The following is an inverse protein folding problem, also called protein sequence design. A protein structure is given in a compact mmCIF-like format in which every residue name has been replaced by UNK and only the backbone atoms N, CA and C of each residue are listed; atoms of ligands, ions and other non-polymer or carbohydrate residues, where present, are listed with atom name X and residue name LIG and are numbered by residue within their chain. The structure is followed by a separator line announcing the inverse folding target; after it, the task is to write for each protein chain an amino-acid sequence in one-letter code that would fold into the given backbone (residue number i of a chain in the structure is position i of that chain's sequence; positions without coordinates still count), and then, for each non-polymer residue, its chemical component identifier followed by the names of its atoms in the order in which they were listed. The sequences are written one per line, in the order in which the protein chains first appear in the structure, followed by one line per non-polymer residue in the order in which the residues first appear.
data_IF_347485867274
#
_entry.id   IF_347485867274
#
_cell.length_a   1.000
_cell.length_b   1.000
_cell.length_c   1.000
_cell.angle_alpha   90.00
_cell.angle_beta   90.00
_cell.angle_gamma   90.00
#
_symmetry.space_group_name_H-M   'P 1'
#
loop_
_entity.id
_entity.type
_entity.pdbx_description
1 polymer ?
#
# COMPACT_ATOMS: atom_id res chain seq x y z
N UNK A 1 5.29 15.19 -0.93
CA UNK A 1 6.21 14.18 -0.21
C UNK A 1 6.55 13.60 -1.65
N UNK A 2 7.85 13.32 -1.00
CA UNK A 2 8.61 12.30 -2.15
C UNK A 2 9.06 10.80 -1.13
N UNK A 3 8.85 9.87 -1.76
CA UNK A 3 9.60 8.90 -1.28
C UNK A 3 10.70 8.03 -2.03
N UNK A 4 11.17 6.79 -1.90
CA UNK A 4 12.07 6.40 -2.40
C UNK A 4 12.59 5.07 -1.61
N UNK A 5 13.25 3.72 -2.12
CA UNK A 5 13.86 3.08 -1.61
C UNK A 5 15.06 2.92 -1.83
N UNK A 6 16.26 2.19 -0.56
CA UNK A 6 17.56 2.44 -0.89
C UNK A 6 17.90 2.57 0.85
N UNK A 7 19.19 2.62 0.91
CA UNK A 7 20.54 2.46 1.99
C UNK A 7 19.88 4.30 2.80
N UNK A 8 20.02 4.02 4.02
CA UNK A 8 19.54 5.33 4.85
C UNK A 8 20.51 6.08 4.51
N UNK A 9 21.85 5.93 5.67
CA UNK A 9 22.69 6.76 5.63
C UNK A 9 23.01 7.39 4.31
N UNK A 10 22.72 6.91 2.98
CA UNK A 10 22.72 7.99 1.50
C UNK A 10 21.56 9.17 1.79
N UNK A 11 20.71 8.99 2.02
CA UNK A 11 18.98 9.21 1.83
C UNK A 11 18.88 10.06 3.07
N UNK A 12 19.39 10.31 4.24
CA UNK A 12 18.90 10.81 5.14
C UNK A 12 19.78 12.07 5.35
N UNK A 13 20.65 12.33 5.09
CA UNK A 13 21.26 13.75 4.44
C UNK A 13 20.45 14.79 3.89
N UNK A 14 19.25 14.61 2.77
CA UNK A 14 18.58 15.02 2.37
C UNK A 14 17.43 15.32 2.75
N UNK A 15 17.56 14.54 4.26
CA UNK A 15 15.82 14.63 4.74
C UNK A 15 14.82 13.75 4.70
N UNK A 16 15.17 12.69 3.46
CA UNK A 16 14.40 11.50 3.99
C UNK A 16 14.32 10.67 5.05
N UNK A 17 13.30 10.13 6.05
CA UNK A 17 13.22 9.76 6.69
C UNK A 17 12.33 8.83 6.75
N UNK A 18 13.06 6.83 7.71
CA UNK A 18 12.35 5.97 6.95
C UNK A 18 10.54 5.70 7.91
N UNK A 19 9.85 6.16 7.33
CA UNK A 19 8.19 5.97 7.98
C UNK A 19 7.37 5.53 7.32
N UNK A 20 5.98 5.42 7.62
CA UNK A 20 4.75 5.19 6.99
C UNK A 20 4.54 4.00 7.81
N UNK A 21 3.53 3.41 7.23
CA UNK A 21 2.93 2.29 7.87
C UNK A 21 2.51 0.97 7.24
N UNK A 22 3.22 0.03 7.29
CA UNK A 22 3.07 -0.97 6.03
C UNK A 22 2.82 -2.18 7.05
N UNK A 23 1.61 -2.38 6.88
CA UNK A 23 1.59 -4.15 7.41
C UNK A 23 1.35 -5.33 6.49
N UNK A 24 2.04 -6.64 6.94
CA UNK A 24 2.09 -7.54 6.08
C UNK A 24 1.69 -8.80 6.70
N UNK A 25 0.78 -9.56 6.29
CA UNK A 25 0.89 -10.69 6.62
C UNK A 25 1.27 -12.22 6.41
N UNK A 26 1.66 -13.04 6.97
CA UNK A 26 2.27 -14.64 6.47
C UNK A 26 1.25 -15.38 6.58
N UNK A 27 1.33 -16.56 5.72
CA UNK A 27 0.51 -17.80 5.83
C UNK A 27 1.27 -18.63 4.93
N UNK A 28 0.78 -19.75 5.02
CA UNK A 28 1.12 -21.07 5.02
C UNK A 28 0.19 -21.88 4.52
N UNK A 29 0.29 -23.40 4.30
CA UNK A 29 -0.53 -24.57 4.06
C UNK A 29 -0.98 -24.56 4.95
N UNK A 30 -0.97 -24.67 6.50
CA UNK A 30 -1.23 -25.20 7.20
C UNK A 30 -2.88 -24.20 7.67
N UNK A 31 -2.75 -23.40 7.54
CA UNK A 31 -3.53 -21.54 7.89
C UNK A 31 -4.55 -22.23 6.78
N UNK A 32 -4.33 -22.36 5.05
CA UNK A 32 -5.30 -22.95 4.42
C UNK A 32 -5.92 -24.25 4.67
N UNK A 33 -5.22 -24.73 5.24
CA UNK A 33 -5.86 -25.79 5.63
C UNK A 33 -7.36 -26.22 6.41
N UNK A 34 -6.43 -25.72 7.57
CA UNK A 34 -7.69 -25.47 8.59
C UNK A 34 -8.32 -24.13 9.11
N UNK A 35 -7.82 -23.44 8.77
CA UNK A 35 -8.74 -22.12 8.13
C UNK A 35 -10.01 -22.12 7.65
N UNK A 36 -10.92 -21.17 7.59
CA UNK A 36 -11.92 -20.43 7.20
C UNK A 36 -11.88 -21.09 5.34
N UNK A 37 -12.90 -21.93 4.60
CA UNK A 37 -12.72 -22.15 3.23
C UNK A 37 -13.75 -21.19 3.09
N UNK A 38 -13.22 -20.81 1.53
CA UNK A 38 -14.50 -19.55 0.73
C UNK A 38 -15.49 -21.07 0.42
N UNK A 39 -16.82 -20.50 0.36
CA UNK A 39 -17.85 -20.97 -0.88
C UNK A 39 -17.22 -21.23 -2.04
N UNK A 40 -17.74 -22.47 -2.43
CA UNK A 40 -17.98 -22.44 -3.95
C UNK A 40 -18.50 -21.67 -4.98
N UNK A 41 -18.97 -20.41 -4.59
CA UNK A 41 -19.54 -19.43 -5.27
C UNK A 41 -18.19 -18.28 -5.30
N UNK A 42 -17.11 -18.27 -3.97
CA UNK A 42 -16.36 -17.58 -3.94
C UNK A 42 -15.06 -17.91 -4.13
N UNK A 43 -14.91 -19.18 -4.78
CA UNK A 43 -13.72 -19.46 -5.49
C UNK A 43 -13.12 -18.80 -6.18
N UNK A 44 -11.56 -18.34 -6.37
CA UNK A 44 -11.13 -17.69 -6.97
C UNK A 44 -10.19 -18.50 -8.02
N UNK A 45 -10.00 -18.42 -9.27
CA UNK A 45 -9.28 -18.79 -10.47
C UNK A 45 -8.37 -17.69 -10.85
N UNK A 46 -6.64 -17.83 -10.14
CA UNK A 46 -5.81 -16.80 -11.24
C UNK A 46 -5.74 -17.01 -12.91
N UNK A 47 -5.49 -16.25 -13.46
CA UNK A 47 -5.18 -16.25 -14.92
C UNK A 47 -4.10 -15.25 -14.87
N UNK A 48 -2.74 -15.43 -15.25
CA UNK A 48 -1.61 -14.88 -16.09
C UNK A 48 -2.20 -13.41 -16.48
N UNK A 49 -2.00 -12.54 -16.38
CA UNK A 49 -2.47 -11.25 -17.49
C UNK A 49 -0.95 -11.66 -18.12
N UNK A 50 -1.03 -11.78 -19.39
CA UNK A 50 0.07 -12.03 -20.72
C UNK A 50 0.81 -10.87 -20.85
N UNK A 51 2.17 -10.99 -20.86
CA UNK A 51 3.24 -9.83 -20.92
C UNK A 51 3.60 -10.12 -22.22
N UNK A 52 3.28 -9.05 -23.38
CA UNK A 52 3.76 -8.99 -24.57
C UNK A 52 5.26 -9.15 -24.45
N UNK A 53 6.24 -10.58 -25.03
CA UNK A 53 7.50 -10.86 -24.56
C UNK A 53 7.88 -10.66 -26.40
N UNK A 54 9.19 -9.57 -26.28
CA UNK A 54 9.56 -9.19 -27.64
C UNK A 54 10.13 -10.64 -27.89
N UNK A 55 9.47 -10.56 -29.22
CA UNK A 55 9.92 -11.69 -30.46
C UNK A 55 11.10 -12.57 -30.22
N UNK A 56 11.18 -13.23 -29.96
CA UNK A 56 12.69 -13.84 -30.82
C UNK A 56 12.06 -14.61 -32.33
N UNK A 57 12.34 -14.08 -33.35
CA UNK A 57 12.45 -14.02 -34.68
C UNK A 57 12.49 -15.61 -34.80
N UNK A 58 11.13 -16.10 -35.12
CA UNK A 58 11.41 -17.58 -35.74
C UNK A 58 9.66 -18.26 -35.90
N UNK A 59 9.02 -18.44 -37.49
CA UNK A 59 7.84 -19.04 -38.02
C UNK A 59 6.41 -17.82 -37.44
N UNK A 60 6.48 -16.91 -38.78
CA UNK A 60 5.64 -16.03 -39.28
C UNK A 60 4.31 -15.99 -39.31
N UNK A 61 3.83 -17.54 -39.61
CA UNK A 61 2.49 -17.82 -40.02
C UNK A 61 1.29 -18.32 -39.54
N UNK A 62 1.87 -18.82 -38.46
CA UNK A 62 0.79 -19.99 -37.31
C UNK A 62 0.88 -19.09 -36.21
N UNK A 63 1.38 -18.14 -35.73
CA UNK A 63 1.66 -17.40 -34.68
C UNK A 63 0.35 -16.35 -34.63
N UNK A 64 0.30 -15.19 -35.46
CA UNK A 64 -0.81 -13.91 -36.08
C UNK A 64 -1.82 -13.99 -35.62
N UNK A 65 -2.74 -15.51 -35.41
CA UNK A 65 -4.34 -15.28 -34.99
C UNK A 65 -3.93 -15.41 -33.73
N UNK A 66 -3.36 -16.34 -32.80
CA UNK A 66 -3.64 -16.65 -31.41
C UNK A 66 -2.83 -15.27 -30.81
N UNK A 67 -1.72 -14.59 -31.23
CA UNK A 67 -1.33 -14.09 -30.55
C UNK A 67 -2.08 -12.42 -31.14
N UNK A 68 -2.54 -11.96 -31.73
CA UNK A 68 -4.11 -11.13 -31.62
C UNK A 68 -4.87 -11.69 -30.89
N UNK A 69 -5.55 -12.75 -30.33
CA UNK A 69 -6.44 -12.90 -29.64
C UNK A 69 -5.78 -12.74 -28.13
N UNK A 70 -4.47 -13.00 -27.81
CA UNK A 70 -3.80 -13.16 -26.29
C UNK A 70 -3.76 -11.25 -26.33
N UNK A 71 -3.39 -11.19 -27.34
CA UNK A 71 -3.11 -9.33 -27.17
C UNK A 71 -4.43 -8.69 -26.69
N UNK A 72 -5.78 -9.20 -27.71
CA UNK A 72 -6.18 -8.44 -26.84
C UNK A 72 -7.16 -8.82 -25.22
N UNK A 73 -7.05 -10.38 -25.00
CA UNK A 73 -7.35 -10.45 -23.87
C UNK A 73 -6.54 -10.04 -22.82
N UNK A 74 -5.64 -9.55 -23.08
CA UNK A 74 -4.38 -8.96 -22.61
C UNK A 74 -4.71 -7.55 -21.99
N UNK A 75 -5.05 -6.59 -23.35
CA UNK A 75 -5.18 -5.47 -23.18
C UNK A 75 -6.49 -5.45 -22.41
N UNK A 76 -7.50 -6.37 -22.41
CA UNK A 76 -8.86 -5.96 -21.68
C UNK A 76 -8.67 -6.40 -20.02
N UNK A 77 -7.65 -7.71 -19.24
CA UNK A 77 -7.45 -7.64 -17.82
C UNK A 77 -7.12 -6.46 -17.51
N UNK A 78 -5.61 -5.92 -18.56
CA UNK A 78 -4.75 -4.73 -17.86
C UNK A 78 -5.97 -3.65 -17.84
N UNK A 79 -7.04 -3.44 -18.76
CA UNK A 79 -7.66 -2.15 -18.52
C UNK A 79 -8.71 -1.97 -17.40
N UNK A 80 -9.24 -3.56 -17.33
CA UNK A 80 -9.90 -4.12 -15.95
C UNK A 80 -9.27 -3.91 -14.55
N UNK A 81 -7.83 -4.02 -14.34
CA UNK A 81 -7.21 -3.88 -13.26
C UNK A 81 -6.86 -2.67 -13.20
N UNK A 82 -6.78 -1.29 -14.03
CA UNK A 82 -6.22 -0.51 -14.26
C UNK A 82 -7.51 0.47 -13.33
N UNK A 83 -8.77 0.38 -14.22
CA UNK A 83 -9.58 0.73 -13.72
C UNK A 83 -10.40 0.23 -12.31
N UNK A 84 -9.78 -1.02 -11.77
CA UNK A 84 -9.91 -1.27 -10.46
C UNK A 84 -9.44 -0.66 -9.65
N UNK A 85 -7.84 -0.19 -10.01
CA UNK A 85 -6.64 0.31 -9.27
C UNK A 85 -7.63 1.97 -9.00
N UNK A 86 -7.62 2.60 -10.22
CA UNK A 86 -8.35 3.98 -9.63
C UNK A 86 -9.58 4.16 -9.14
N UNK A 87 -9.86 2.93 -8.51
CA UNK A 87 -10.76 3.24 -7.42
C UNK A 87 -10.32 2.94 -6.13
N UNK A 88 -9.40 3.03 -5.50
CA UNK A 88 -8.81 2.76 -4.66
C UNK A 88 -8.35 4.31 -3.74
N UNK A 89 -8.90 4.61 -2.59
CA UNK A 89 -9.01 5.62 -1.61
C UNK A 89 -7.56 6.46 -1.59
N UNK A 90 -6.46 5.64 -1.68
CA UNK A 90 -4.96 5.64 -1.67
C UNK A 90 -4.36 4.88 -2.77
N UNK A 91 -3.82 5.37 -3.62
CA UNK A 91 -3.04 5.46 -4.86
C UNK A 91 -1.88 6.53 -5.41
N UNK A 92 -1.14 5.66 -5.92
CA UNK A 92 -0.23 6.59 -6.82
C UNK A 92 -0.61 6.49 -8.40
N UNK A 93 -0.50 7.67 -8.96
CA UNK A 93 -1.36 7.75 -9.98
C UNK A 93 -0.82 7.60 -11.24
N UNK A 94 -1.13 6.02 -11.29
CA UNK A 94 -0.56 5.40 -13.02
C UNK A 94 -1.03 6.16 -14.35
N UNK A 95 -0.56 6.17 -15.21
CA UNK A 95 -0.86 5.73 -16.20
C UNK A 95 -1.18 4.84 -17.02
N UNK A 96 -2.14 4.42 -17.44
CA UNK A 96 -3.11 2.94 -18.33
C UNK A 96 -1.55 2.72 -19.39
N UNK A 97 -1.12 3.02 -19.90
CA UNK A 97 0.42 2.69 -21.26
C UNK A 97 1.10 2.23 -20.07
N UNK A 98 1.64 2.61 -19.04
CA UNK A 98 2.76 1.89 -17.91
C UNK A 98 2.22 1.18 -16.63
N UNK A 99 1.13 0.99 -16.70
CA UNK A 99 0.34 -0.10 -15.73
C UNK A 99 0.92 -0.81 -15.36
N UNK A 100 1.08 -1.92 -16.88
CA UNK A 100 1.22 -3.27 -16.71
C UNK A 100 2.67 -3.47 -16.52
N UNK A 101 3.70 -2.69 -16.71
CA UNK A 101 5.09 -2.64 -16.68
C UNK A 101 4.86 -2.11 -14.96
N UNK A 102 4.39 -1.44 -14.29
CA UNK A 102 4.63 -0.82 -13.04
C UNK A 102 4.02 -2.17 -12.15
N UNK A 103 3.10 -3.07 -12.58
CA UNK A 103 2.84 -4.60 -12.09
C UNK A 103 3.95 -5.13 -12.15
N UNK A 104 4.81 -5.51 -13.31
CA UNK A 104 5.85 -6.04 -12.98
C UNK A 104 7.30 -5.75 -12.70
N UNK A 105 7.27 -4.85 -12.41
CA UNK A 105 8.14 -4.17 -11.01
C UNK A 105 8.53 -5.21 -10.31
N UNK A 106 10.45 -5.23 -9.79
CA UNK A 106 10.80 -6.01 -9.20
C UNK A 106 10.66 -7.63 -9.02
N UNK A 107 10.46 -7.57 -10.59
CA UNK A 107 10.14 -9.00 -10.69
C UNK A 107 9.23 -9.64 -10.42
N UNK A 108 7.92 -9.08 -10.81
CA UNK A 108 6.82 -9.12 -10.18
C UNK A 108 5.78 -10.38 -11.20
N UNK A 109 5.01 -10.73 -11.14
CA UNK A 109 3.71 -11.03 -12.13
C UNK A 109 2.29 -10.60 -12.28
N UNK A 110 1.64 -10.01 -12.78
CA UNK A 110 0.12 -10.08 -12.39
C UNK A 110 -1.13 -11.12 -12.87
N UNK A 111 -1.84 -11.37 -12.28
CA UNK A 111 -2.70 -12.05 -12.27
C UNK A 111 -3.97 -11.70 -11.92
N UNK A 112 -4.60 -11.98 -13.15
CA UNK A 112 -6.52 -11.78 -12.72
C UNK A 112 -6.72 -12.60 -11.90
N UNK A 113 -7.72 -11.82 -10.64
CA UNK A 113 -8.79 -12.67 -9.86
C UNK A 113 -10.04 -13.01 -10.80
N UNK A 114 -10.37 -14.55 -11.03
CA UNK A 114 -11.58 -14.55 -11.55
C UNK A 114 -12.30 -15.39 -11.38
N UNK A 115 -13.81 -14.57 -10.42
CA UNK A 115 -14.98 -15.45 -9.33
C UNK A 115 -16.27 -15.91 -10.57
N UNK A 116 -16.61 -16.74 -10.59
CA UNK A 116 -17.83 -17.36 -11.53
C UNK A 116 -17.77 -16.64 -13.48
N UNK A 117 -16.36 -17.15 -13.63
CA UNK A 117 -16.01 -16.55 -15.13
C UNK A 117 -16.09 -14.94 -14.96
N UNK A 118 -16.06 -13.90 -14.00
CA UNK A 118 -16.32 -12.87 -14.50
C UNK A 118 -14.72 -12.19 -13.76
N UNK A 119 -14.32 -10.92 -14.02
CA UNK A 119 -13.14 -10.65 -13.45
C UNK A 119 -13.52 -9.64 -11.88
N UNK A 120 -12.49 -10.21 -11.00
CA UNK A 120 -12.75 -9.96 -9.64
C UNK A 120 -11.73 -9.25 -8.91
N UNK A 121 -11.15 -8.66 -9.71
CA UNK A 121 -9.45 -8.28 -9.51
C UNK A 121 -8.51 -8.70 -9.66
N UNK A 122 -6.99 -8.37 -9.48
CA UNK A 122 -5.59 -8.87 -9.58
C UNK A 122 -4.98 -8.78 -8.52
N UNK A 123 -3.68 -9.16 -8.53
CA UNK A 123 -2.53 -9.79 -7.82
C UNK A 123 -1.38 -9.53 -8.56
N UNK A 124 -0.32 -8.88 -7.84
CA UNK A 124 0.97 -9.21 -8.48
C UNK A 124 2.37 -9.47 -7.90
N UNK A 125 2.24 -10.66 -7.80
CA UNK A 125 2.95 -12.28 -7.30
C UNK A 125 4.64 -11.67 -7.51
N UNK A 126 5.71 -12.18 -6.56
CA UNK A 126 7.03 -12.60 -6.70
C UNK A 126 6.72 -14.09 -6.52
N UNK A 127 6.89 -14.91 -7.52
CA UNK A 127 7.07 -16.27 -6.92
C UNK A 127 8.53 -16.55 -6.74
N UNK A 128 8.73 -17.74 -5.62
CA UNK A 128 10.31 -18.52 -5.49
C UNK A 128 9.52 -19.92 -5.44
N UNK A 129 9.61 -20.43 -7.28
CA UNK A 129 9.56 -21.79 -7.16
C UNK A 129 9.94 -22.85 -6.39
N UNK A 130 11.05 -22.32 -5.87
CA UNK A 130 12.10 -23.13 -4.94
C UNK A 130 11.53 -24.16 -3.33
N UNK A 131 10.59 -22.74 -3.29
CA UNK A 131 10.06 -22.44 -2.20
C UNK A 131 8.73 -22.93 -1.74
N UNK A 132 7.96 -23.28 -2.74
CA UNK A 132 6.39 -23.01 -3.19
C UNK A 132 6.30 -21.79 -2.41
N UNK A 133 6.60 -20.89 -2.58
CA UNK A 133 6.14 -19.26 -1.81
C UNK A 133 6.16 -18.22 -2.42
N UNK A 134 5.20 -17.56 -2.39
CA UNK A 134 4.98 -16.57 -3.05
C UNK A 134 4.91 -14.90 -2.20
N UNK A 135 5.58 -13.92 -2.48
CA UNK A 135 5.10 -12.40 -2.05
C UNK A 135 4.01 -11.83 -2.90
N UNK A 136 3.07 -11.47 -2.69
CA UNK A 136 2.08 -10.80 -2.85
C UNK A 136 2.56 -9.54 -2.79
N UNK A 137 3.00 -8.72 -3.56
CA UNK A 137 3.37 -7.18 -4.09
C UNK A 137 2.10 -6.05 -3.94
N UNK A 138 1.30 -6.66 -4.39
CA UNK A 138 0.14 -5.98 -4.50
C UNK A 138 -1.10 -6.76 -4.79
N UNK A 139 -2.29 -6.89 -4.05
CA UNK A 139 -3.58 -7.29 -4.34
C UNK A 139 -4.67 -5.97 -4.07
N UNK A 140 -5.19 -5.79 -5.05
CA UNK A 140 -6.68 -5.02 -5.29
C UNK A 140 -8.24 -6.13 -5.76
N UNK A 141 -9.18 -5.56 -5.08
CA UNK A 141 -10.09 -6.85 -5.49
C UNK A 141 -11.02 -6.06 -5.61
N UNK A 142 -12.22 -6.26 -6.37
CA UNK A 142 -13.39 -6.01 -6.41
C UNK A 142 -14.11 -6.23 -5.08
N UNK A 143 -15.20 -5.47 -4.74
CA UNK A 143 -16.23 -4.79 -3.46
C UNK A 143 -16.53 -6.28 -3.12
N UNK A 144 -16.25 -7.09 -2.13
CA UNK A 144 -17.32 -8.21 -1.85
C UNK A 144 -16.40 -9.35 -2.17
N UNK A 145 -15.03 -9.69 -2.90
CA UNK A 145 -14.27 -10.64 -2.72
C UNK A 145 -13.33 -10.90 -1.55
N UNK A 146 -13.35 -11.72 -1.63
CA UNK A 146 -12.85 -12.00 -0.53
C UNK A 146 -11.31 -12.54 -0.25
N UNK A 147 -10.22 -11.45 0.10
CA UNK A 147 -8.89 -12.24 0.29
C UNK A 147 -8.33 -13.93 0.79
N UNK A 148 -9.14 -14.18 1.40
CA UNK A 148 -8.92 -15.48 2.03
C UNK A 148 -9.58 -16.76 0.53
N UNK A 149 -10.21 -16.20 -0.18
CA UNK A 149 -10.27 -17.02 -1.51
C UNK A 149 -9.48 -16.40 -2.05
N UNK A 150 -8.64 -15.39 -2.60
CA UNK A 150 -7.44 -15.39 -3.52
C UNK A 150 -6.52 -16.36 -3.10
N UNK A 151 -5.78 -16.31 -1.61
CA UNK A 151 -4.87 -17.21 -0.96
C UNK A 151 -5.42 -18.83 -1.31
N UNK A 152 -6.31 -19.15 -1.30
CA UNK A 152 -7.08 -20.84 -1.57
C UNK A 152 -6.56 -20.78 -2.82
N UNK A 153 -7.28 -19.40 -3.92
CA UNK A 153 -6.85 -19.56 -5.61
C UNK A 153 -5.23 -19.73 -5.89
N UNK A 154 -4.56 -19.36 -5.19
CA UNK A 154 -2.85 -19.31 -5.79
C UNK A 154 -2.92 -20.87 -4.87
N UNK A 155 -2.92 -21.43 -3.85
CA UNK A 155 -2.85 -22.66 -4.07
C UNK A 155 -3.61 -23.72 -4.77
N UNK A 156 -5.00 -23.64 -5.01
CA UNK A 156 -5.26 -24.13 -6.24
C UNK A 156 -4.59 -24.14 -8.04
N UNK A 157 -4.83 -22.83 -8.11
CA UNK A 157 -4.25 -22.62 -9.32
C UNK A 157 -2.85 -22.35 -10.05
N UNK A 158 -2.08 -22.07 -8.94
CA UNK A 158 -0.53 -22.11 -8.78
C UNK A 158 0.09 -23.05 -8.14
N UNK A 159 -0.04 -23.85 -7.15
CA UNK A 159 0.06 -24.86 -6.43
C UNK A 159 1.02 -23.67 -5.32
N UNK A 160 0.65 -22.48 -4.94
CA UNK A 160 1.54 -21.86 -3.95
C UNK A 160 1.08 -22.15 -2.89
N UNK A 161 1.39 -22.45 -1.45
CA UNK A 161 0.97 -22.76 -0.19
C UNK A 161 1.53 -21.79 1.13
N UNK A 162 2.30 -21.03 0.68
CA UNK A 162 2.88 -20.25 1.62
C UNK A 162 3.54 -18.82 1.22
N UNK A 163 3.15 -17.73 1.64
CA UNK A 163 3.89 -16.56 1.36
C UNK A 163 3.13 -15.41 2.30
N UNK A 164 3.59 -13.94 1.85
CA UNK A 164 3.30 -12.97 2.13
C UNK A 164 2.46 -11.90 1.75
N UNK A 165 1.44 -11.17 2.26
CA UNK A 165 1.14 -10.64 1.45
C UNK A 165 1.25 -8.93 2.35
N UNK A 166 0.97 -7.98 1.43
CA UNK A 166 0.94 -6.70 2.15
C UNK A 166 0.34 -5.67 1.45
N UNK A 167 -0.70 -5.16 3.26
CA UNK A 167 -1.79 -4.15 2.87
C UNK A 167 -1.23 -3.15 3.44
N UNK A 168 -2.13 -1.97 2.72
CA UNK A 168 -2.31 -0.73 3.09
C UNK A 168 -3.18 -0.33 4.33
N UNK A 169 -3.27 0.44 5.20
CA UNK A 169 -4.26 1.03 6.26
C UNK A 169 -5.55 1.18 5.90
N UNK A 170 -6.24 1.32 4.81
CA UNK A 170 -6.98 1.95 4.52
C UNK A 170 -7.73 0.47 4.25
N UNK A 171 -7.58 -0.75 3.93
CA UNK A 171 -7.79 -1.63 3.56
C UNK A 171 -8.29 -2.70 4.44
N UNK A 172 -8.89 -1.86 5.63
CA UNK A 172 -9.64 -2.72 6.72
C UNK A 172 -10.42 -3.78 6.73
N UNK A 173 -11.42 -3.95 5.90
CA UNK A 173 -12.17 -5.43 5.85
C UNK A 173 -10.85 -6.36 5.35
N UNK A 174 -10.05 -6.08 4.29
CA UNK A 174 -9.13 -6.89 3.59
C UNK A 174 -8.21 -7.53 4.85
N UNK A 175 -8.04 -6.65 5.68
CA UNK A 175 -6.76 -6.52 6.70
C UNK A 175 -7.79 -7.55 7.87
N UNK A 176 -8.68 -7.67 7.99
CA UNK A 176 -9.72 -8.24 8.93
C UNK A 176 -9.83 -9.89 8.39
N UNK A 177 -9.77 -10.15 7.43
CA UNK A 177 -9.70 -11.79 6.51
C UNK A 177 -8.77 -12.07 6.56
N UNK A 178 -8.13 -11.02 6.48
CA UNK A 178 -6.14 -11.65 6.43
C UNK A 178 -5.83 -12.19 8.25
N UNK A 179 -6.14 -11.56 9.14
CA UNK A 179 -6.30 -11.80 9.82
C UNK A 179 -6.92 -13.01 10.49
N UNK A 180 -7.90 -13.16 10.22
CA UNK A 180 -8.79 -15.14 10.33
C UNK A 180 -7.61 -16.08 10.38
N UNK A 181 -7.25 -15.74 9.04
CA UNK A 181 -6.21 -17.08 8.42
C UNK A 181 -4.80 -17.22 8.74
N UNK A 182 -4.64 -15.99 8.55
CA UNK A 182 -2.94 -15.94 8.34
C UNK A 182 -2.13 -16.02 9.88
N UNK A 183 -0.48 -16.38 9.82
CA UNK A 183 -0.02 -16.95 10.62
C UNK A 183 0.26 -16.43 11.64
N UNK A 184 0.68 -14.74 10.92
CA UNK A 184 1.26 -13.69 11.68
C UNK A 184 0.98 -12.66 10.84
N UNK A 185 1.12 -11.83 11.55
CA UNK A 185 0.76 -10.39 11.11
C UNK A 185 2.19 -9.27 11.47
N UNK A 186 2.55 -8.72 10.66
CA UNK A 186 4.07 -7.86 10.93
C UNK A 186 3.52 -6.35 10.58
N UNK A 187 4.21 -5.57 11.40
CA UNK A 187 3.69 -3.94 11.05
C UNK A 187 5.12 -3.35 10.97
N UNK A 188 5.51 -2.89 10.22
CA UNK A 188 6.46 -2.08 9.74
C UNK A 188 6.67 -0.82 9.00
N UNK A 189 7.67 -0.20 9.28
CA UNK A 189 7.72 1.05 7.83
C UNK A 189 7.64 0.40 6.43
N UNK A 190 7.41 1.63 6.35
CA UNK A 190 7.18 1.72 4.36
C UNK A 190 8.47 2.08 3.69
N UNK A 191 8.62 2.97 3.11
CA UNK A 191 9.55 3.62 2.32
C UNK A 191 10.73 4.48 3.06
N UNK A 192 11.65 5.86 2.29
CA UNK A 192 11.54 6.25 3.05
C UNK A 192 11.13 8.01 2.15
N UNK A 193 10.50 8.19 3.15
CA UNK A 193 10.00 9.76 3.03
C UNK A 193 10.68 11.19 2.90
N UNK A 194 10.31 12.04 1.80
CA UNK A 194 10.41 13.25 2.68
C UNK A 194 9.21 14.18 2.52
N UNK A 195 8.81 14.72 3.48
CA UNK A 195 7.73 15.49 3.43
C UNK A 195 7.69 17.14 3.17
N UNK A 196 7.48 17.52 2.26
CA UNK A 196 8.13 19.09 1.13
C UNK A 196 6.80 19.66 2.09
N UNK A 197 5.32 19.52 2.32
CA UNK A 197 3.93 20.17 2.41
C UNK A 197 3.54 19.53 3.60
N UNK A 198 4.26 20.02 4.38
CA UNK A 198 3.59 18.95 5.95
C UNK A 198 1.79 19.63 6.20
N UNK A 199 1.34 20.65 5.65
CA UNK A 199 -0.09 21.09 6.17
C UNK A 199 -0.98 20.12 4.73
N UNK A 200 -0.28 19.87 3.58
CA UNK A 200 -1.34 19.54 2.72
C UNK A 200 -0.81 17.70 3.25
N UNK A 201 0.03 16.99 3.22
CA UNK A 201 0.22 15.24 3.59
C UNK A 201 -0.78 15.64 5.18
N UNK A 202 -0.63 16.59 6.04
CA UNK A 202 -1.32 15.82 7.11
C UNK A 202 -2.63 15.77 7.03
N UNK A 203 -3.51 16.93 6.31
CA UNK A 203 -4.36 16.84 6.26
C UNK A 203 -5.40 15.37 5.48
N UNK A 204 -4.86 15.06 3.80
CA UNK A 204 -5.00 13.88 3.24
C UNK A 204 -4.99 13.08 4.18
N UNK A 205 -3.65 12.35 4.87
CA UNK A 205 -3.66 11.45 5.81
C UNK A 205 -4.40 11.54 7.20
N UNK A 206 -4.99 12.53 7.90
CA UNK A 206 -5.93 12.46 8.65
C UNK A 206 -7.41 12.28 8.28
N UNK A 207 -7.87 12.45 7.37
CA UNK A 207 -9.26 12.42 6.72
C UNK A 207 -8.85 10.75 6.14
N UNK A 208 -7.97 10.30 5.59
CA UNK A 208 -8.23 8.93 5.40
C UNK A 208 -7.98 8.32 7.29
N UNK A 209 -7.22 8.63 7.92
CA UNK A 209 -7.38 7.75 9.29
C UNK A 209 -8.74 8.13 9.55
N UNK A 210 -9.31 9.25 9.64
CA UNK A 210 -11.05 9.37 10.09
C UNK A 210 -11.87 8.38 9.46
N UNK A 211 -11.78 7.92 7.99
CA UNK A 211 -12.32 7.09 7.53
C UNK A 211 -12.45 6.05 8.25
N UNK A 212 -11.45 5.78 8.60
CA UNK A 212 -10.57 4.06 8.99
C UNK A 212 -11.49 4.38 10.97
N UNK A 213 -10.92 5.05 11.25
CA UNK A 213 -11.28 5.03 12.84
C UNK A 213 -12.03 6.88 13.61
N UNK A 214 -12.75 6.77 14.53
CA UNK A 214 -13.04 7.80 14.47
C UNK A 214 -11.78 8.88 15.72
N UNK A 215 -11.40 10.40 15.07
CA UNK A 215 -10.49 11.16 15.41
C UNK A 215 -11.09 12.07 17.40
N UNK A 216 -10.30 12.05 17.83
CA UNK A 216 -10.67 12.79 19.08
C UNK A 216 -10.65 13.80 18.89
N UNK A 217 -11.89 14.88 19.15
CA UNK A 217 -11.65 16.30 19.38
C UNK A 217 -10.69 17.17 19.63
N UNK A 218 -9.50 17.88 19.14
CA UNK A 218 -8.72 18.34 19.82
C UNK A 218 -7.92 19.43 19.00
N UNK A 219 -7.44 20.16 19.73
CA UNK A 219 -6.71 21.26 18.03
C UNK A 219 -4.96 21.07 19.17
N UNK A 220 -4.11 21.02 18.21
CA UNK A 220 -2.44 20.89 18.27
C UNK A 220 -1.70 21.17 17.39
N UNK A 221 -0.70 22.51 18.14
CA UNK A 221 0.39 23.12 17.32
C UNK A 221 1.72 22.33 16.79
N UNK A 222 2.03 22.08 15.72
CA UNK A 222 3.46 21.39 15.55
C UNK A 222 4.23 22.62 14.85
N UNK A 223 5.43 22.53 15.55
CA UNK A 223 6.74 23.49 15.26
C UNK A 223 7.83 22.69 14.74
N UNK A 224 7.74 22.34 12.96
CA UNK A 224 8.36 21.18 12.20
C UNK A 224 9.64 22.56 11.67
N UNK A 225 10.63 21.72 12.20
CA UNK A 225 12.11 22.07 11.23
C UNK A 225 12.89 21.54 10.37
N UNK A 226 13.13 21.68 9.19
CA UNK A 226 13.78 21.19 8.15
C UNK A 226 14.87 21.42 8.38
N UNK A 227 16.05 20.51 7.93
CA UNK A 227 16.74 20.76 7.52
C UNK A 227 17.89 22.01 6.92
N UNK A 228 17.19 22.97 6.56
CA UNK A 228 16.81 24.13 5.67
C UNK A 228 17.44 25.23 7.13
N UNK A 229 16.81 24.53 7.82
CA UNK A 229 16.54 25.27 8.92
C UNK A 229 15.11 26.74 9.05
N UNK A 230 14.58 25.82 7.55
CA UNK A 230 13.49 26.35 7.44
C UNK A 230 12.12 25.76 8.40
N UNK A 231 11.50 26.90 9.35
CA UNK A 231 10.65 26.17 10.25
C UNK A 231 8.95 26.43 9.74
N UNK A 232 7.99 25.59 9.81
CA UNK A 232 6.95 25.26 9.25
C UNK A 232 5.91 25.43 10.71
N UNK A 233 5.25 26.25 11.46
CA UNK A 233 4.47 25.87 12.50
C UNK A 233 2.82 25.29 11.93
N UNK A 234 2.66 24.15 12.25
CA UNK A 234 1.40 23.46 11.46
C UNK A 234 0.12 23.27 12.75
N UNK A 235 -0.48 23.76 12.52
CA UNK A 235 -1.73 24.14 13.57
C UNK A 235 -2.93 22.69 13.20
N UNK A 236 -3.47 21.99 13.88
CA UNK A 236 -4.15 20.96 13.26
C UNK A 236 -5.18 20.98 14.43
N UNK A 237 -6.85 20.73 13.90
CA UNK A 237 -7.85 21.07 14.51
C UNK A 237 -8.61 20.10 14.06
N UNK A 238 -9.09 19.20 14.96
CA UNK A 238 -10.54 17.91 14.74
C UNK A 238 -11.69 18.90 15.42
N UNK A 239 -12.82 18.99 15.16
CA UNK A 239 -13.56 19.86 15.55
C UNK A 239 -15.03 19.24 14.84
N UNK A 240 -16.19 18.40 15.52
CA UNK A 240 -17.37 17.75 15.15
C UNK A 240 -17.09 17.39 13.76
N UNK A 241 -15.93 16.43 13.75
CA UNK A 241 -15.94 15.40 12.85
C UNK A 241 -14.72 16.26 11.62
N UNK A 242 -14.58 17.70 11.38
CA UNK A 242 -14.06 18.33 10.68
C UNK A 242 -12.51 17.87 10.62
N UNK A 243 -11.70 17.78 9.69
CA UNK A 243 -10.71 18.35 10.00
C UNK A 243 -9.93 19.43 9.21
N UNK A 244 -9.28 20.32 10.06
CA UNK A 244 -8.41 21.66 9.62
C UNK A 244 -7.41 21.35 9.67
N UNK A 245 -6.44 21.80 8.66
CA UNK A 245 -4.83 21.70 8.60
C UNK A 245 -4.43 23.17 8.51
N UNK A 246 -3.54 24.13 8.91
CA UNK A 246 -2.79 24.84 7.90
C UNK A 246 -1.70 24.98 8.83
N UNK A 247 -0.77 25.64 7.89
CA UNK A 247 0.79 26.29 7.76
C UNK A 247 0.96 27.48 7.98
N UNK A 248 1.90 27.99 8.82
CA UNK A 248 2.58 29.65 9.14
C UNK A 248 4.03 28.99 8.49
N UNK A 249 4.65 29.61 8.30
CA UNK A 249 6.57 29.37 7.92
C UNK A 249 6.75 30.36 9.09
N UNK A 250 7.60 30.33 9.89
CA UNK A 250 7.83 31.47 11.10
C UNK A 250 9.06 31.20 11.84
N UNK A 251 9.97 31.72 12.24
CA UNK A 251 11.15 31.32 13.05
C UNK A 251 11.17 31.15 14.08
N UNK A 252 10.06 31.99 15.19
CA UNK A 252 10.15 31.37 16.77
C UNK A 252 8.77 30.74 17.31
N UNK A 253 9.07 29.77 17.95
CA UNK A 253 7.99 29.12 18.60
C UNK A 253 7.17 30.17 19.51
N UNK A 254 6.00 29.59 19.54
CA UNK A 254 4.99 30.02 20.56
C UNK A 254 5.10 28.97 21.71
N UNK A 255 4.58 29.79 23.17
CA UNK A 255 4.10 28.57 24.06
C UNK A 255 3.11 27.69 23.88
N UNK A 256 3.51 26.20 23.92
CA UNK A 256 2.24 25.27 23.90
C UNK A 256 2.74 24.83 22.59
N UNK A 257 3.33 24.77 21.71
CA UNK A 257 4.04 24.31 20.33
C UNK A 257 4.87 23.17 20.74
N UNK A 258 4.64 22.13 20.08
CA UNK A 258 5.39 20.98 20.05
C UNK A 258 6.58 21.24 18.96
N UNK A 259 8.00 21.54 19.70
CA UNK A 259 8.92 21.56 18.82
C UNK A 259 9.42 20.04 18.38
N UNK A 260 9.62 20.07 17.09
CA UNK A 260 9.86 18.74 16.03
C UNK A 260 10.92 18.98 15.31
N UNK A 261 12.13 18.14 14.41
CA UNK A 261 12.76 18.36 13.91
C UNK A 261 12.18 17.67 12.70
N UNK A 262 12.03 17.55 11.02
CA UNK A 262 11.42 16.76 9.95
C UNK A 262 11.50 15.67 10.10
N UNK A 263 12.68 15.17 10.59
CA UNK A 263 12.91 14.11 10.65
C UNK A 263 12.28 12.98 12.14
N UNK A 264 12.00 13.72 13.33
CA UNK A 264 11.51 13.55 14.45
C UNK A 264 9.86 13.71 14.28
N UNK A 265 9.43 14.29 13.46
CA UNK A 265 7.81 14.69 13.05
C UNK A 265 7.30 12.96 11.90
N UNK A 266 8.08 12.90 11.22
CA UNK A 266 8.25 11.95 9.91
C UNK A 266 8.27 10.51 11.05
N UNK A 267 8.76 10.24 12.08
CA UNK A 267 9.09 9.02 12.77
C UNK A 267 7.76 9.01 13.76
N UNK A 268 7.44 9.68 14.28
CA UNK A 268 6.47 10.20 15.33
C UNK A 268 4.91 10.06 15.06
N UNK A 269 4.91 11.04 13.96
CA UNK A 269 3.64 10.86 13.17
C UNK A 269 3.39 9.40 12.20
N UNK A 270 4.12 9.07 11.58
CA UNK A 270 3.76 8.16 10.20
C UNK A 270 4.61 6.25 11.07
N UNK A 271 5.07 6.61 11.83
CA UNK A 271 5.78 5.07 12.29
C UNK A 271 4.58 4.89 13.48
N UNK A 272 4.14 3.09 13.19
CA UNK A 272 3.74 2.26 14.43
C UNK A 272 4.41 2.60 15.77
N UNK A 273 5.32 2.81 15.97
CA UNK A 273 6.32 2.93 16.87
C UNK A 273 6.02 3.72 18.10
N UNK A 274 5.37 5.08 17.42
CA UNK A 274 5.56 6.19 18.51
C UNK A 274 4.83 6.44 19.85
N UNK A 275 4.38 4.92 20.46
CA UNK A 275 4.03 4.89 21.96
C UNK A 275 5.01 4.93 22.55
N UNK A 276 6.23 5.09 22.35
CA UNK A 276 7.52 5.54 23.05
C UNK A 276 7.76 7.14 22.70
N UNK A 277 7.66 7.96 22.07
CA UNK A 277 7.62 9.52 21.75
C UNK A 277 6.95 10.46 22.69
N UNK A 278 7.67 10.58 23.98
CA UNK A 278 7.04 11.82 25.26
C UNK A 278 6.64 12.76 24.44
N UNK A 279 7.45 13.44 23.22
CA UNK A 279 7.43 14.61 23.00
C UNK A 279 5.55 14.53 22.03
N UNK A 280 5.20 13.90 21.86
CA UNK A 280 3.79 13.97 21.55
C UNK A 280 2.58 13.92 22.71
N UNK A 281 3.18 13.98 23.71
CA UNK A 281 2.32 14.45 25.38
C UNK A 281 1.18 15.70 25.04
N UNK A 282 0.27 15.42 25.02
CA UNK A 282 -0.60 16.72 24.74
C UNK A 282 -1.58 16.02 23.48
N UNK A 283 -1.23 15.19 22.59
CA UNK A 283 -1.76 14.94 21.16
C UNK A 283 -2.81 13.75 21.39
N UNK A 284 -4.06 13.83 20.65
CA UNK A 284 -4.61 12.33 20.83
C UNK A 284 -4.11 11.11 20.25
N UNK A 285 -4.40 10.11 21.23
CA UNK A 285 -3.17 9.15 20.51
C UNK A 285 -4.05 7.95 18.83
N UNK A 286 -5.62 9.39 19.29
CA UNK A 286 -6.48 8.71 18.06
C UNK A 286 -6.27 8.73 16.68
N UNK A 287 -5.36 10.17 16.96
CA UNK A 287 -4.95 10.80 15.57
C UNK A 287 -3.27 9.98 15.03
N UNK A 288 -2.83 9.06 15.92
CA UNK A 288 -1.92 8.46 15.26
C UNK A 288 -1.36 7.19 15.69
N UNK A 289 -0.60 6.44 14.61
CA UNK A 289 0.21 6.44 13.76
C UNK A 289 -0.97 7.17 12.68
N UNK A 290 -0.08 7.89 11.33
CA UNK A 290 -0.82 8.20 10.40
C UNK A 290 -0.53 7.25 8.99
N UNK A 291 -1.73 7.04 8.77
CA UNK A 291 -1.22 6.02 7.64
C UNK A 291 -1.01 6.15 6.46
N UNK A 292 0.80 7.13 5.88
CA UNK A 292 1.31 6.93 5.12
C UNK A 292 1.59 5.77 4.31
N UNK A 293 1.59 5.61 3.24
CA UNK A 293 1.61 3.77 2.53
C UNK A 293 2.24 4.37 1.17
N UNK A 294 2.69 3.94 0.09
CA UNK A 294 2.86 3.72 -1.11
C UNK A 294 3.42 2.25 -1.59
N UNK A 295 2.94 1.95 -2.44
CA UNK A 295 3.43 0.14 -3.03
C UNK A 295 4.42 0.21 -3.49
N UNK A 296 5.58 -1.13 -3.28
CA UNK A 296 6.87 -1.21 -3.39
C UNK A 296 6.37 -0.98 -5.34
N UNK A 297 5.70 -1.26 -5.14
CA UNK A 297 5.43 -1.61 -7.50
C UNK A 297 5.77 0.16 -8.01
N UNK A 298 5.59 1.13 -7.10
CA UNK A 298 5.52 2.36 -7.50
C UNK A 298 6.86 2.83 -6.78
N UNK A 299 8.13 1.90 -6.35
CA UNK A 299 9.44 2.14 -6.24
C UNK A 299 10.19 2.60 -7.46
N UNK A 300 10.15 2.39 -8.66
CA UNK A 300 10.63 2.21 -9.83
C UNK A 300 11.42 3.50 -9.98
#
# INVERSE_FOLDING_TARGET
FAFLGGQRQRYAYWGFEACGTQTSFSWNQANLKHGPKPEEKERIRLLPIPLSMPQNRGDENLVRAGEAAGQAEQAKLTMLAWELYRRESVQVRREPERFLDILCSWGARPYACIRQGAFAGYVALCVDPKRDRAEIKEMVLEKGVSAKAVLHGLADSLGIRQGTVTVDYGKQEMMRELEEICESQNLGWGHRFLIMDWPRVLTAMLELKQYCSPLQEKEAVLGITEPSGKRTAVKIRVEAGKITVTGEERKEPRKGEIELTAAMAARMLFCSTQIYYKELEGIPESWFPLPLYVSEQDCC
#
